data_IF_601262644091
#
_entry.id   IF_601262644091
#
_cell.length_a   1.000
_cell.length_b   1.000
_cell.length_c   1.000
_cell.angle_alpha   90.00
_cell.angle_beta   90.00
_cell.angle_gamma   90.00
#
_symmetry.space_group_name_H-M   'P 1'
#
loop_
_entity.id
_entity.type
_entity.pdbx_description
1 polymer ?
#
# COMPACT_ATOMS: atom_id res chain seq x y z
N UNK A 1 4.14 39.83 16.58
CA UNK A 1 4.45 39.06 14.88
C UNK A 1 5.24 37.73 15.19
N UNK A 2 4.50 36.72 15.18
CA UNK A 2 4.37 35.12 15.60
C UNK A 2 4.87 34.71 14.10
N UNK A 3 6.19 34.26 14.17
CA UNK A 3 6.37 33.44 12.92
C UNK A 3 5.69 31.70 13.55
N UNK A 4 4.84 31.57 12.68
CA UNK A 4 4.25 30.23 13.17
C UNK A 4 5.42 29.63 12.24
N UNK A 5 6.31 28.88 12.54
CA UNK A 5 7.02 27.81 11.75
C UNK A 5 6.30 26.43 12.03
N UNK A 6 5.41 26.45 11.25
CA UNK A 6 4.64 24.48 10.57
C UNK A 6 5.98 23.90 10.41
N UNK A 7 6.16 23.31 11.14
CA UNK A 7 7.43 21.94 10.78
C UNK A 7 7.02 21.27 9.94
N UNK A 8 6.47 21.78 8.48
CA UNK A 8 6.49 20.70 7.61
C UNK A 8 8.08 20.15 7.26
N UNK A 9 8.59 19.39 7.71
CA UNK A 9 9.76 18.43 7.27
C UNK A 9 10.19 18.82 5.97
N UNK A 10 11.35 18.66 5.45
CA UNK A 10 12.03 19.19 4.41
C UNK A 10 12.62 17.58 3.73
N UNK A 11 11.37 17.14 2.85
CA UNK A 11 11.72 15.83 2.24
C UNK A 11 11.52 15.93 0.82
N UNK A 12 12.12 16.99 0.14
CA UNK A 12 12.93 16.58 -1.33
C UNK A 12 13.77 16.32 -1.79
N UNK A 13 14.04 15.16 -1.74
CA UNK A 13 15.25 14.02 -2.56
C UNK A 13 15.05 12.80 -2.54
N UNK A 14 14.30 12.08 -3.85
CA UNK A 14 13.87 10.80 -4.03
C UNK A 14 13.05 10.16 -3.29
N UNK A 15 12.88 9.94 -1.97
CA UNK A 15 12.00 9.54 -0.84
C UNK A 15 10.77 10.32 -0.36
N UNK A 16 10.51 11.67 -0.80
CA UNK A 16 9.16 12.34 -1.01
C UNK A 16 8.31 11.45 -1.21
N UNK A 17 8.45 11.10 -2.85
CA UNK A 17 7.20 10.45 -3.33
C UNK A 17 6.82 9.06 -2.48
N UNK A 18 7.61 8.35 -2.08
CA UNK A 18 7.73 6.80 -1.48
C UNK A 18 6.66 7.48 -0.22
N UNK A 19 7.77 8.41 0.82
CA UNK A 19 6.33 8.65 2.09
C UNK A 19 5.06 9.32 1.50
N UNK A 20 4.69 9.71 0.58
CA UNK A 20 3.52 10.20 0.01
C UNK A 20 2.66 9.22 -0.32
N UNK A 21 3.17 8.10 -0.64
CA UNK A 21 2.47 6.97 -1.05
C UNK A 21 1.97 6.47 0.21
N UNK A 22 2.85 6.25 1.11
CA UNK A 22 3.03 5.20 2.27
C UNK A 22 1.82 5.91 3.26
N UNK A 23 1.92 7.15 3.68
CA UNK A 23 1.03 7.90 4.38
C UNK A 23 -0.79 7.78 3.24
N UNK A 24 -0.51 8.27 2.35
CA UNK A 24 -1.50 7.06 1.79
C UNK A 24 -2.07 6.28 2.33
N UNK A 25 -1.23 5.34 2.01
CA UNK A 25 -1.81 4.02 2.51
C UNK A 25 -2.57 3.68 3.83
N UNK A 26 -2.00 3.98 4.57
CA UNK A 26 -1.89 4.81 6.58
C UNK A 26 -3.47 4.98 6.20
N UNK A 27 -3.76 6.02 5.57
CA UNK A 27 -5.09 7.43 5.07
C UNK A 27 -6.71 5.86 5.26
N UNK A 28 -5.89 5.06 3.67
CA UNK A 28 -6.68 4.00 3.09
C UNK A 28 -7.23 3.15 3.92
N UNK A 29 -6.11 2.53 5.30
CA UNK A 29 -6.03 1.47 5.65
C UNK A 29 -7.07 1.90 6.86
N UNK A 30 -6.83 2.65 7.30
CA UNK A 30 -8.05 3.28 8.12
C UNK A 30 -9.50 3.48 8.10
N UNK A 31 -9.69 3.85 6.89
CA UNK A 31 -10.71 4.38 6.39
C UNK A 31 -11.46 3.35 5.96
N UNK A 32 -10.83 1.85 5.49
CA UNK A 32 -11.04 0.76 5.61
C UNK A 32 -12.12 -0.26 6.49
N UNK A 33 -11.10 0.30 7.80
CA UNK A 33 -11.23 0.12 9.25
C UNK A 33 -12.89 0.65 9.85
N UNK A 34 -12.94 1.78 9.26
CA UNK A 34 -14.11 2.54 9.21
C UNK A 34 -15.30 1.91 8.79
N UNK A 35 -15.31 1.75 7.53
CA UNK A 35 -16.18 0.90 6.69
C UNK A 35 -16.90 -0.48 7.18
N UNK A 36 -15.33 -1.03 7.70
CA UNK A 36 -16.16 -2.48 8.49
C UNK A 36 -17.30 -2.37 9.50
N UNK A 37 -16.44 -1.55 10.63
CA UNK A 37 -17.16 -0.89 11.33
C UNK A 37 -18.47 -0.70 11.03
N UNK A 38 -18.69 -0.33 10.10
CA UNK A 38 -20.21 0.12 9.86
C UNK A 38 -21.26 -0.89 9.07
N UNK A 39 -20.17 -2.28 9.22
CA UNK A 39 -20.77 -3.38 8.46
C UNK A 39 -20.89 -3.24 6.81
N UNK A 40 -20.35 -2.50 6.04
CA UNK A 40 -19.79 -2.00 4.86
C UNK A 40 -18.69 -2.98 4.40
N UNK A 41 -18.66 -4.24 4.35
CA UNK A 41 -17.52 -4.98 4.10
C UNK A 41 -16.91 -5.22 2.64
N UNK A 42 -17.99 -4.49 1.81
CA UNK A 42 -17.57 -4.34 0.22
C UNK A 42 -16.52 -2.76 0.14
N UNK A 43 -16.89 -2.21 0.91
CA UNK A 43 -16.44 -0.87 1.05
C UNK A 43 -14.81 -1.17 1.41
N UNK A 44 -14.85 -1.64 2.81
CA UNK A 44 -13.58 -1.68 3.45
C UNK A 44 -12.75 -2.67 2.68
N UNK A 45 -13.18 -3.70 2.03
CA UNK A 45 -12.16 -4.50 0.76
C UNK A 45 -11.61 -3.63 -0.43
N UNK A 46 -12.26 -2.86 -0.50
CA UNK A 46 -12.36 -1.94 -1.67
C UNK A 46 -10.95 -0.68 -1.16
N UNK A 47 -10.77 -0.30 0.03
CA UNK A 47 -10.01 0.45 0.13
C UNK A 47 -8.93 0.10 0.63
N UNK A 48 -8.97 -0.99 1.90
CA UNK A 48 -7.79 -2.05 1.69
C UNK A 48 -7.20 -2.79 0.75
N UNK A 49 -7.47 -3.06 -0.23
CA UNK A 49 -6.88 -3.21 -1.56
C UNK A 49 -6.06 -2.18 -2.05
N UNK A 50 -6.85 -0.55 -2.18
CA UNK A 50 -6.01 0.45 -2.78
C UNK A 50 -5.22 0.45 -1.62
N UNK A 51 -5.30 0.34 -0.49
CA UNK A 51 -3.73 0.73 0.34
C UNK A 51 -2.53 0.35 0.32
N UNK A 52 -2.77 -1.11 -0.09
CA UNK A 52 -1.58 -2.41 -0.85
C UNK A 52 -1.48 -1.60 -1.74
N UNK A 53 -2.33 -1.28 -3.21
CA UNK A 53 -1.33 -0.64 -4.07
C UNK A 53 -0.29 0.70 -3.76
N UNK A 54 -0.99 1.03 -3.02
CA UNK A 54 -0.17 2.80 -2.39
C UNK A 54 0.66 2.16 -2.25
N UNK A 55 0.82 1.26 -0.84
CA UNK A 55 2.09 0.82 -0.57
C UNK A 55 2.92 0.10 -1.69
N UNK A 56 2.60 -0.67 -2.38
CA UNK A 56 3.55 -1.27 -3.45
C UNK A 56 3.94 -0.15 -4.39
N UNK A 57 3.19 0.78 -4.63
CA UNK A 57 3.58 1.75 -5.40
C UNK A 57 4.72 3.34 -4.37
N UNK A 58 4.93 2.92 -3.16
CA UNK A 58 5.86 3.48 -2.36
C UNK A 58 6.91 2.53 -2.66
N UNK A 59 7.30 1.60 -2.34
CA UNK A 59 8.42 0.35 -3.05
C UNK A 59 8.73 0.40 -4.17
N UNK A 60 7.99 0.76 -5.51
CA UNK A 60 8.24 0.49 -6.51
C UNK A 60 9.45 2.23 -6.84
N UNK A 61 8.45 3.20 -6.17
CA UNK A 61 9.03 4.48 -5.90
C UNK A 61 10.43 4.51 -5.71
N UNK A 62 10.47 4.11 -4.40
CA UNK A 62 12.05 3.85 -3.75
C UNK A 62 12.89 3.10 -4.60
N UNK A 63 12.56 2.06 -5.52
CA UNK A 63 13.30 1.15 -5.95
C UNK A 63 13.84 1.79 -7.59
N UNK A 64 14.98 1.35 -7.86
CA UNK A 64 15.13 1.15 -9.29
C UNK A 64 14.59 0.92 -10.46
N UNK A 65 13.37 0.67 -10.35
CA UNK A 65 12.08 0.53 -11.14
C UNK A 65 11.63 1.24 -11.41
N UNK A 66 11.62 2.75 -10.46
CA UNK A 66 10.82 3.73 -10.93
C UNK A 66 11.07 4.23 -12.68
N UNK A 67 12.26 4.50 -12.30
CA UNK A 67 12.85 5.16 -13.84
C UNK A 67 13.15 4.17 -15.13
N UNK A 68 12.95 2.89 -14.75
CA UNK A 68 12.92 1.85 -15.71
C UNK A 68 11.93 2.75 -17.13
N UNK A 69 12.10 2.20 -18.59
CA UNK A 69 11.91 2.95 -19.67
C UNK A 69 10.62 2.11 -20.20
N UNK A 70 10.47 0.59 -19.62
CA UNK A 70 9.91 -0.74 -19.93
C UNK A 70 9.69 -0.88 -18.85
N UNK A 71 8.26 -0.90 -18.12
CA UNK A 71 7.59 -1.59 -17.12
C UNK A 71 6.13 -2.13 -17.18
N UNK A 72 5.76 -2.83 -16.65
CA UNK A 72 4.21 -3.23 -16.63
C UNK A 72 3.48 -2.27 -16.23
N UNK A 73 2.43 -2.13 -16.74
CA UNK A 73 0.99 -0.92 -15.96
C UNK A 73 0.51 -1.54 -14.26
N UNK A 74 0.76 -2.86 -14.60
CA UNK A 74 0.53 -3.55 -13.22
C UNK A 74 1.28 -3.30 -12.25
N UNK A 75 1.04 -3.13 -11.00
CA UNK A 75 1.65 -2.48 -10.04
C UNK A 75 2.35 -3.86 -9.45
N UNK A 76 1.64 -4.96 -9.52
CA UNK A 76 1.80 -6.34 -8.64
C UNK A 76 3.42 -6.64 -9.18
N UNK A 77 3.14 -6.89 -10.68
CA UNK A 77 4.15 -6.57 -11.49
C UNK A 77 5.18 -5.98 -11.75
N UNK A 78 5.23 -4.75 -11.51
CA UNK A 78 6.47 -3.99 -11.30
C UNK A 78 7.01 -4.46 -9.45
N UNK A 79 6.73 -4.58 -8.90
CA UNK A 79 6.67 -5.08 -7.60
C UNK A 79 7.80 -6.31 -7.86
N UNK A 80 7.16 -7.68 -8.39
CA UNK A 80 8.35 -8.57 -8.90
C UNK A 80 9.43 -8.10 -9.36
N UNK A 81 9.73 -6.82 -9.82
CA UNK A 81 10.92 -6.99 -10.76
C UNK A 81 12.00 -6.20 -9.34
N UNK A 82 11.52 -6.06 -8.57
CA UNK A 82 12.47 -5.42 -7.55
C UNK A 82 13.59 -6.49 -7.20
N UNK A 83 12.71 -7.67 -6.81
CA UNK A 83 13.81 -8.62 -6.01
C UNK A 83 13.18 -9.73 -5.27
N UNK A 84 13.79 -10.32 -4.68
CA UNK A 84 12.66 -11.60 -4.06
C UNK A 84 11.29 -11.48 -2.95
N UNK A 85 11.68 -10.31 -2.07
CA UNK A 85 10.92 -9.73 -1.44
C UNK A 85 9.47 -9.09 -2.37
N UNK A 86 9.86 -8.46 -3.29
CA UNK A 86 8.60 -8.24 -4.16
C UNK A 86 8.06 -8.97 -4.54
N UNK A 87 8.72 -10.45 -5.18
CA UNK A 87 8.03 -11.54 -5.59
C UNK A 87 6.77 -11.85 -4.50
N UNK A 88 7.75 -12.10 -2.96
CA UNK A 88 6.79 -12.65 -1.67
C UNK A 88 5.62 -11.82 -1.71
N UNK A 89 6.05 -10.73 -1.65
CA UNK A 89 4.65 -9.57 -1.40
C UNK A 89 3.75 -9.40 -2.80
N UNK A 90 4.25 -9.82 -3.96
CA UNK A 90 3.31 -9.82 -5.05
C UNK A 90 2.13 -11.08 -5.12
N UNK A 91 2.92 -12.00 -4.55
CA UNK A 91 2.31 -13.68 -4.77
C UNK A 91 1.47 -13.62 -3.56
N UNK A 92 1.53 -12.54 -2.41
CA UNK A 92 0.33 -12.65 -1.28
C UNK A 92 -0.84 -12.07 -1.44
N UNK A 93 -0.52 -10.82 -2.22
CA UNK A 93 -1.60 -9.49 -3.00
C UNK A 93 -2.38 -10.61 -3.54
N UNK A 94 -1.66 -10.45 -4.93
CA UNK A 94 -2.29 -11.34 -5.97
C UNK A 94 -3.94 -12.51 -5.82
N UNK A 95 -3.55 -12.93 -4.80
CA UNK A 95 -4.70 -13.84 -4.35
C UNK A 95 -5.95 -13.11 -3.85
N UNK A 96 -5.63 -12.03 -3.73
CA UNK A 96 -7.19 -11.02 -3.25
C UNK A 96 -7.02 -10.42 -4.61
N UNK A 97 -6.65 -9.90 -5.78
CA UNK A 97 -7.05 -9.10 -6.48
C UNK A 97 -8.74 -10.09 -7.53
N UNK A 98 -8.55 -11.52 -7.54
CA UNK A 98 -9.50 -12.00 -7.69
C UNK A 98 -10.88 -12.03 -7.22
N UNK A 99 -10.92 -12.08 -5.58
CA UNK A 99 -11.89 -11.65 -4.95
C UNK A 99 -12.54 -9.88 -5.05
N UNK A 100 -11.93 -8.91 -5.19
CA UNK A 100 -11.65 -7.90 -5.19
C UNK A 100 -12.60 -7.23 -6.66
N UNK A 101 -12.05 -8.27 -7.57
CA UNK A 101 -12.77 -7.85 -9.08
C UNK A 101 -14.82 -7.98 -9.35
N UNK A 102 -14.78 -9.46 -7.94
CA UNK A 102 -16.15 -9.79 -7.84
C UNK A 102 -16.75 -8.70 -7.20
N UNK A 103 -16.25 -8.64 -6.13
CA UNK A 103 -16.52 -7.28 -5.12
C UNK A 103 -17.16 -6.30 -5.58
N UNK A 104 -16.59 -5.99 -6.86
CA UNK A 104 -16.66 -4.49 -7.67
C UNK A 104 -17.44 -4.36 -9.20
N UNK A 105 -17.32 -5.81 -9.17
CA UNK A 105 -18.21 -6.03 -10.20
C UNK A 105 -19.85 -6.19 -10.02
N UNK A 106 -20.16 -6.55 -8.17
CA UNK A 106 -21.33 -6.86 -7.75
C UNK A 106 -21.94 -8.24 -8.03
N UNK A 107 -20.80 -8.91 -8.49
CA UNK A 107 -20.49 -10.68 -8.41
C UNK A 107 -20.81 -11.29 -7.04
N UNK A 108 -20.43 -10.55 -6.41
CA UNK A 108 -20.16 -11.18 -4.84
C UNK A 108 -20.23 -10.01 -3.70
N UNK A 109 -21.41 -9.71 -3.58
CA UNK A 109 -22.19 -8.45 -2.90
C UNK A 109 -22.03 -9.20 -0.89
N UNK A 110 -21.67 -10.00 -0.84
CA UNK A 110 -21.84 -10.84 0.69
C UNK A 110 -19.94 -11.12 1.26
N UNK A 111 -18.75 -10.55 0.89
CA UNK A 111 -17.49 -10.35 1.13
C UNK A 111 -17.15 -10.81 2.97
N UNK A 112 -16.97 -11.55 3.18
CA UNK A 112 -17.00 -12.37 4.56
C UNK A 112 -15.74 -11.01 5.31
N UNK A 113 -16.09 -10.91 6.19
CA UNK A 113 -15.35 -9.75 7.44
C UNK A 113 -13.39 -10.52 7.47
N UNK A 114 -13.72 -11.80 7.01
CA UNK A 114 -12.50 -12.47 7.54
C UNK A 114 -11.37 -12.87 6.15
N UNK A 115 -11.95 -12.31 5.31
CA UNK A 115 -11.47 -11.82 3.54
C UNK A 115 -11.01 -10.20 4.02
N UNK A 116 -11.40 -9.32 4.33
CA UNK A 116 -11.03 -8.13 4.70
C UNK A 116 -10.17 -7.69 5.93
N UNK A 117 -10.70 -8.69 6.95
CA UNK A 117 -9.43 -8.61 7.85
C UNK A 117 -8.27 -8.92 7.29
N UNK A 118 -8.49 -10.45 7.04
CA UNK A 118 -6.69 -10.86 6.32
C UNK A 118 -6.31 -9.84 5.44
N UNK A 119 -6.87 -9.31 4.22
CA UNK A 119 -6.33 -8.04 3.67
C UNK A 119 -5.59 -6.85 4.54
N UNK A 120 -6.77 -6.79 5.34
CA UNK A 120 -6.13 -5.59 5.95
C UNK A 120 -4.90 -5.71 6.87
N UNK A 121 -4.57 -6.65 7.80
CA UNK A 121 -3.34 -7.79 8.26
C UNK A 121 -2.07 -7.55 7.13
N UNK A 122 -2.29 -7.98 6.28
CA UNK A 122 -1.43 -8.33 5.22
C UNK A 122 -0.95 -6.87 4.55
N UNK A 123 -1.79 -6.08 4.39
CA UNK A 123 -1.51 -4.61 4.33
C UNK A 123 -1.05 -4.00 5.44
N UNK A 124 -1.17 -4.53 6.79
CA UNK A 124 -0.51 -3.66 7.81
C UNK A 124 0.88 -3.96 8.17
N UNK A 125 0.90 -5.28 7.69
CA UNK A 125 2.38 -6.07 7.89
C UNK A 125 3.29 -5.85 6.52
N UNK A 126 2.63 -5.14 5.28
CA UNK A 126 3.46 -4.51 4.43
C UNK A 126 4.26 -3.50 4.87
N UNK A 127 3.36 -2.12 5.52
CA UNK A 127 3.64 -0.97 5.86
C UNK A 127 4.01 -0.99 6.76
N UNK A 128 4.36 -1.86 7.54
CA UNK A 128 5.38 -2.43 8.64
C UNK A 128 6.65 -2.68 8.38
N UNK A 129 6.94 -3.84 7.24
CA UNK A 129 7.65 -4.00 6.47
C UNK A 129 8.65 -2.91 6.14
N UNK A 130 8.20 -2.24 5.56
CA UNK A 130 8.42 -0.69 4.56
C UNK A 130 8.97 0.42 5.26
N UNK A 131 8.19 0.38 6.45
CA UNK A 131 8.80 1.40 7.32
C UNK A 131 9.85 1.06 8.11
N UNK A 132 9.96 -0.34 8.80
CA UNK A 132 10.80 -1.11 9.00
C UNK A 132 12.39 -1.17 8.20
N UNK A 133 12.46 -0.86 6.71
CA UNK A 133 13.44 -1.05 5.81
C UNK A 133 13.93 0.29 5.54
N UNK A 134 13.09 1.62 5.67
CA UNK A 134 13.68 2.91 5.84
C UNK A 134 14.21 3.42 6.71
N UNK A 135 14.14 2.75 7.95
CA UNK A 135 14.85 3.10 9.10
C UNK A 135 16.20 2.38 9.15
N UNK A 136 16.46 1.23 8.11
CA UNK A 136 17.84 0.72 8.26
C UNK A 136 18.52 1.19 7.50
N UNK A 137 17.87 1.54 6.20
CA UNK A 137 18.69 2.60 5.13
C UNK A 137 19.31 3.61 5.59
N UNK A 138 18.21 4.66 6.39
CA UNK A 138 18.72 5.69 7.13
C UNK A 138 19.98 5.43 8.31
N UNK A 139 19.92 4.66 9.28
CA UNK A 139 21.08 4.42 10.29
C UNK A 139 22.45 4.08 9.51
N UNK A 140 22.77 3.39 8.35
CA UNK A 140 23.41 3.17 7.32
C UNK A 140 23.92 4.34 6.58
N UNK A 141 23.86 5.41 6.24
CA UNK A 141 24.02 6.58 5.90
C UNK A 141 24.55 7.72 6.77
#
# INVERSE_FOLDING_TARGET
MSVIISATTRFAGKSGKGHGFLAKAELMLNESRKWEAQGDNASALEYVYRAGLRAAGAMVACSRIASRKRKPSNVWDQLRMIGPEGIQWADRFQKFSRTRSRVVNGMDPGVSIEVVHRLQLLVDEFIGYLLASEYSEQEAA
#
